data_IF_458651829697
#
_entry.id   IF_458651829697
#
_cell.length_a   1.000
_cell.length_b   1.000
_cell.length_c   1.000
_cell.angle_alpha   90.00
_cell.angle_beta   90.00
_cell.angle_gamma   90.00
#
_symmetry.space_group_name_H-M   'P 1'
#
loop_
_entity.id
_entity.type
_entity.pdbx_description
1 polymer ?
#
# COMPACT_ATOMS: atom_id res chain seq x y z
N UNK A 1 -4.22 17.04 0.14
CA UNK A 1 -2.81 16.34 0.67
C UNK A 1 -1.70 16.73 0.19
N UNK A 2 -1.19 17.93 0.52
CA UNK A 2 0.03 18.35 -0.34
C UNK A 2 1.55 17.97 0.37
N UNK A 3 2.37 16.97 -0.52
CA UNK A 3 3.47 16.55 -0.07
C UNK A 3 3.97 15.16 -0.65
N UNK A 4 2.75 14.20 -1.33
CA UNK A 4 3.89 13.01 -1.97
C UNK A 4 3.82 13.62 -3.18
N UNK A 5 5.11 12.98 -3.25
CA UNK A 5 6.09 13.42 -4.76
C UNK A 5 6.65 12.16 -5.34
N UNK A 6 6.77 12.08 -7.15
CA UNK A 6 6.87 10.89 -7.49
C UNK A 6 8.71 10.39 -6.67
N UNK A 7 8.43 8.70 -6.22
CA UNK A 7 9.29 8.80 -5.86
C UNK A 7 9.56 8.09 -4.38
N UNK A 8 8.10 9.04 -3.70
CA UNK A 8 7.95 8.91 -2.46
C UNK A 8 7.89 7.40 -1.50
N UNK A 9 8.16 7.23 -0.28
CA UNK A 9 8.31 5.98 0.24
C UNK A 9 6.98 6.69 1.70
N UNK A 10 5.84 5.83 1.43
CA UNK A 10 4.94 6.30 2.58
C UNK A 10 4.20 4.60 3.49
N UNK A 11 3.54 5.21 4.35
CA UNK A 11 2.76 3.83 5.21
C UNK A 11 1.81 4.45 4.90
N UNK A 12 0.78 3.73 5.24
CA UNK A 12 -0.85 3.16 4.96
C UNK A 12 -1.17 2.97 6.64
N UNK A 13 -2.10 3.91 7.52
CA UNK A 13 -2.62 3.56 8.84
C UNK A 13 -3.98 3.82 8.89
N UNK A 14 -4.66 2.99 9.47
CA UNK A 14 -6.02 3.16 9.98
C UNK A 14 -6.07 4.16 11.07
N UNK A 15 -7.29 4.38 11.63
CA UNK A 15 -7.91 5.31 12.46
C UNK A 15 -6.99 5.22 14.00
N UNK A 16 -6.60 3.30 14.21
CA UNK A 16 -6.04 3.26 15.46
C UNK A 16 -4.51 3.20 15.41
N UNK A 17 -4.26 3.53 14.12
CA UNK A 17 -2.42 4.02 13.92
C UNK A 17 -1.38 2.61 13.70
N UNK A 18 -2.45 1.41 13.28
CA UNK A 18 -1.69 0.18 12.43
C UNK A 18 -1.41 1.07 11.33
N UNK A 19 -0.47 -0.26 10.99
CA UNK A 19 -0.14 0.04 9.54
C UNK A 19 -0.67 -1.23 8.48
N UNK A 20 -0.78 -1.08 7.55
CA UNK A 20 -1.67 -2.01 6.71
C UNK A 20 -0.34 -3.17 5.98
N UNK A 21 -0.72 -4.33 5.91
CA UNK A 21 0.73 -5.35 5.89
C UNK A 21 -0.13 -6.59 5.39
N UNK A 22 0.57 -7.67 4.98
CA UNK A 22 0.15 -9.00 4.97
C UNK A 22 0.60 -10.30 5.86
N UNK A 23 -0.50 -10.48 6.47
CA UNK A 23 -0.43 -11.72 6.86
C UNK A 23 0.50 -12.77 6.52
N UNK A 24 0.84 -13.80 7.75
CA UNK A 24 1.10 -15.22 6.52
C UNK A 24 0.15 -16.11 5.63
N UNK A 25 -0.77 -15.39 5.61
CA UNK A 25 -2.03 -15.96 4.45
C UNK A 25 -2.02 -15.49 3.54
N UNK A 26 -0.83 -14.00 3.29
CA UNK A 26 -0.92 -13.39 2.19
C UNK A 26 -2.37 -12.14 2.49
N UNK A 27 -2.72 -12.57 3.59
CA UNK A 27 -4.34 -11.62 3.42
C UNK A 27 -4.05 -10.12 3.78
N UNK A 28 -4.63 -8.88 3.04
CA UNK A 28 -4.09 -7.50 3.24
C UNK A 28 -4.74 -6.99 4.86
N UNK A 29 -4.23 -6.32 5.59
CA UNK A 29 -4.74 -6.44 7.08
C UNK A 29 -4.06 -5.40 8.04
N UNK A 30 -4.40 -4.65 9.06
CA UNK A 30 -4.07 -3.96 9.71
C UNK A 30 -3.30 -3.76 10.59
N UNK A 31 -2.23 -4.02 11.10
CA UNK A 31 -1.19 -4.68 12.18
C UNK A 31 -0.27 -3.15 12.91
N UNK A 32 0.11 -3.67 14.16
CA UNK A 32 1.41 -2.89 14.68
C UNK A 32 2.76 -3.33 14.55
N UNK A 33 3.48 -1.89 14.12
CA UNK A 33 4.50 -2.15 13.25
C UNK A 33 5.91 -2.88 13.90
N UNK A 34 5.99 -3.19 15.72
CA UNK A 34 6.42 -3.75 16.02
C UNK A 34 5.91 -5.41 16.23
N UNK A 35 4.49 -5.93 15.34
CA UNK A 35 4.65 -6.81 14.92
C UNK A 35 5.01 -7.51 13.93
N UNK A 36 5.40 -6.36 12.94
CA UNK A 36 5.64 -6.70 11.80
C UNK A 36 6.76 -7.47 11.08
N UNK A 37 7.21 -8.80 10.64
CA UNK A 37 8.52 -9.01 10.16
C UNK A 37 8.64 -8.22 9.18
N UNK A 38 10.29 -7.71 8.96
CA UNK A 38 10.90 -7.42 7.74
C UNK A 38 10.14 -7.32 6.42
N UNK A 39 9.48 -8.72 5.91
CA UNK A 39 9.23 -9.24 4.69
C UNK A 39 7.62 -8.69 4.80
N UNK A 40 6.90 -8.35 5.53
CA UNK A 40 5.56 -8.18 5.58
C UNK A 40 5.40 -6.53 5.16
N UNK A 41 6.30 -5.71 5.74
CA UNK A 41 5.97 -4.20 5.30
C UNK A 41 5.55 -3.76 4.06
N UNK A 42 4.90 -3.07 3.77
CA UNK A 42 4.13 -2.31 2.54
C UNK A 42 5.23 -1.31 2.44
N UNK A 43 5.72 -1.21 0.95
CA UNK A 43 6.22 0.26 0.88
C UNK A 43 5.32 0.36 -0.50
N UNK A 44 4.99 1.67 -0.63
CA UNK A 44 4.05 2.41 -1.17
C UNK A 44 5.23 3.10 -2.00
N UNK A 45 4.73 3.40 -3.19
CA UNK A 45 5.55 3.88 -4.21
C UNK A 45 5.16 5.15 -5.41
N UNK A 46 5.00 6.65 -4.64
CA UNK A 46 4.22 7.22 -5.72
C UNK A 46 4.64 6.79 -7.22
N UNK A 47 3.75 6.79 -8.21
CA UNK A 47 4.42 5.84 -9.04
C UNK A 47 3.99 6.40 -10.49
N UNK A 48 3.56 7.50 -10.66
CA UNK A 48 3.03 8.31 -12.36
C UNK A 48 3.44 9.49 -12.45
N UNK A 49 4.23 9.96 -12.85
CA UNK A 49 4.96 11.75 -13.22
C UNK A 49 3.43 11.76 -13.92
N UNK A 50 2.57 11.83 -14.43
CA UNK A 50 1.74 12.67 -15.90
C UNK A 50 0.35 12.20 -15.32
N UNK A 51 0.42 11.49 -13.72
CA UNK A 51 -1.32 11.48 -13.25
C UNK A 51 -0.90 11.57 -11.97
N UNK A 52 -0.82 12.87 -11.40
CA UNK A 52 -1.00 13.09 -9.77
C UNK A 52 -2.06 12.19 -9.15
N UNK A 53 -1.68 11.92 -7.79
CA UNK A 53 -2.42 11.05 -7.40
C UNK A 53 -2.06 9.56 -7.35
N UNK A 54 -1.84 9.28 -8.66
CA UNK A 54 -1.88 7.59 -8.83
C UNK A 54 -0.65 6.75 -8.28
N UNK A 55 -0.36 5.88 -7.44
CA UNK A 55 0.62 5.38 -6.85
C UNK A 55 0.34 4.01 -7.00
N UNK A 56 2.08 2.96 -6.87
CA UNK A 56 1.97 1.70 -6.99
C UNK A 56 2.40 0.92 -5.52
N UNK A 57 1.43 -0.07 -5.08
CA UNK A 57 1.85 -0.43 -3.77
C UNK A 57 2.86 -1.81 -3.67
N UNK A 58 3.66 -1.80 -3.14
CA UNK A 58 4.83 -2.84 -3.41
C UNK A 58 5.01 -3.33 -1.93
N UNK A 59 5.60 -4.42 -1.74
CA UNK A 59 5.99 -5.12 -0.14
C UNK A 59 7.84 -4.58 -0.05
N UNK A 60 8.03 -4.52 0.51
CA UNK A 60 9.30 -4.26 0.88
C UNK A 60 10.59 -4.98 1.10
N UNK A 61 10.09 -6.52 1.12
CA UNK A 61 11.04 -7.83 -0.06
C UNK A 61 10.13 -8.71 -0.13
N UNK A 62 9.79 -8.58 -1.14
CA UNK A 62 9.85 -9.86 -2.25
C UNK A 62 8.53 -10.35 -2.85
N UNK A 63 7.86 -10.00 -2.31
CA UNK A 63 6.23 -10.27 -2.12
C UNK A 63 5.64 -9.65 -2.93
N UNK A 64 6.18 -9.26 -4.30
CA UNK A 64 4.84 -8.67 -5.53
C UNK A 64 4.49 -7.31 -5.81
N UNK A 65 3.36 -6.97 -6.32
CA UNK A 65 2.65 -5.86 -6.32
C UNK A 65 1.28 -5.92 -5.56
N UNK A 66 0.49 -4.83 -4.85
CA UNK A 66 -0.83 -4.72 -4.76
C UNK A 66 -1.68 -4.95 -6.33
N UNK A 67 -2.89 -5.89 -6.59
CA UNK A 67 -3.58 -5.27 -7.31
C UNK A 67 -5.07 -5.48 -6.97
N UNK A 68 -6.13 -4.55 -7.54
CA UNK A 68 -7.83 -4.83 -7.42
C UNK A 68 -8.01 -6.07 -8.38
N UNK A 69 -8.41 -7.24 -7.46
CA UNK A 69 -9.56 -7.90 -8.24
C UNK A 69 -10.40 -7.14 -9.02
N UNK A 70 -11.04 -8.38 -10.00
CA UNK A 70 -12.32 -7.76 -10.82
C UNK A 70 -13.92 -7.28 -9.89
N UNK A 71 -13.30 -7.95 -8.60
CA UNK A 71 -14.52 -7.39 -7.65
C UNK A 71 -13.72 -6.46 -5.87
N UNK A 72 -12.69 -5.72 -7.27
CA UNK A 72 -12.38 -4.81 -6.38
C UNK A 72 -11.66 -5.22 -5.09
N UNK A 73 -11.41 -5.74 -4.70
CA UNK A 73 -10.78 -6.38 -3.91
C UNK A 73 -9.19 -6.34 -3.91
N UNK A 74 -8.39 -5.87 -3.04
CA UNK A 74 -6.75 -6.22 -2.64
C UNK A 74 -6.05 -7.15 -2.90
N UNK A 75 -5.42 -7.57 -3.52
CA UNK A 75 -4.58 -8.80 -3.69
C UNK A 75 -3.82 -8.50 -3.77
N UNK A 76 -2.53 -9.47 -2.82
CA UNK A 76 -1.54 -9.70 -2.75
C UNK A 76 -0.40 -10.82 -4.01
N UNK A 77 1.14 -10.58 -4.10
CA UNK A 77 1.56 -11.14 -4.77
C UNK A 77 1.81 -11.10 -6.34
N UNK A 78 0.81 -9.88 -6.71
CA UNK A 78 1.28 -9.34 -7.97
C UNK A 78 2.26 -9.61 -8.83
N UNK A 79 2.65 -10.10 -10.17
CA UNK A 79 3.62 -10.18 -10.93
C UNK A 79 3.78 -8.26 -11.68
N UNK A 80 4.82 -7.67 -11.47
CA UNK A 80 5.51 -6.48 -11.84
C UNK A 80 4.71 -6.25 -12.72
N UNK A 81 4.30 -6.92 -13.84
CA UNK A 81 3.60 -6.32 -15.07
C UNK A 81 2.55 -6.50 -15.15
N UNK A 82 1.88 -6.89 -14.21
CA UNK A 82 0.03 -7.00 -13.65
C UNK A 82 -0.34 -5.46 -12.60
N UNK A 83 0.78 -4.85 -12.69
CA UNK A 83 0.35 -3.61 -11.89
C UNK A 83 -0.38 -2.91 -12.19
N UNK A 84 -1.31 -2.55 -11.38
CA UNK A 84 -2.54 -1.36 -11.53
C UNK A 84 -1.81 -0.39 -10.60
N UNK A 85 -2.43 0.65 -11.29
CA UNK A 85 -1.90 1.96 -10.23
C UNK A 85 -3.37 2.38 -9.36
N UNK A 86 -3.34 2.56 -8.42
CA UNK A 86 -3.83 2.44 -7.25
C UNK A 86 -4.06 4.16 -6.93
N UNK A 87 -5.10 4.97 -6.84
CA UNK A 87 -5.86 6.12 -6.69
C UNK A 87 -6.36 6.42 -4.86
N UNK A 88 -5.85 6.76 -4.28
CA UNK A 88 -6.55 7.25 -2.82
C UNK A 88 -7.90 6.69 -2.48
N UNK A 89 -8.74 7.28 -3.44
CA UNK A 89 -10.22 7.19 -3.28
C UNK A 89 -10.51 5.36 -3.63
N UNK A 90 -9.77 4.66 -4.73
CA UNK A 90 -9.75 3.32 -5.01
C UNK A 90 -9.25 2.57 -3.79
N UNK A 91 -7.93 2.90 -3.36
CA UNK A 91 -8.13 2.26 -2.01
C UNK A 91 -8.99 2.32 -0.49
N UNK A 92 -9.81 3.80 -0.76
CA UNK A 92 -10.50 3.89 0.24
C UNK A 92 -12.12 2.85 0.38
N UNK A 93 -12.46 2.52 -0.89
CA UNK A 93 -13.90 1.89 -1.40
C UNK A 93 -13.01 0.28 -1.22
N UNK A 94 -12.13 -0.35 -1.43
CA UNK A 94 -11.29 -1.56 -1.28
C UNK A 94 -11.04 -1.63 0.18
N UNK A 95 -10.57 -0.87 1.22
CA UNK A 95 -10.32 -0.93 2.31
C UNK A 95 -11.64 -1.44 3.34
N UNK A 96 -12.98 -0.62 2.98
CA UNK A 96 -13.56 -0.50 3.20
C UNK A 96 -13.59 0.50 4.94
N UNK A 97 -12.52 0.88 5.09
CA UNK A 97 -12.12 1.55 6.06
C UNK A 97 -11.48 3.00 6.07
N UNK A 98 -11.70 4.10 6.92
CA UNK A 98 -10.57 5.06 7.07
C UNK A 98 -9.42 5.14 7.11
N UNK A 99 -8.53 5.35 6.58
CA UNK A 99 -6.92 5.43 6.61
C UNK A 99 -6.34 7.01 6.67
N UNK A 100 -5.16 7.16 7.07
CA UNK A 100 -4.24 8.15 6.63
C UNK A 100 -2.40 7.56 6.30
N UNK A 101 -1.73 8.52 5.59
CA UNK A 101 -0.83 8.14 5.18
C UNK A 101 0.33 9.04 6.16
N UNK A 102 1.91 8.56 6.21
CA UNK A 102 2.77 8.86 6.67
C UNK A 102 4.03 8.84 5.70
N UNK A 103 5.03 9.73 5.20
CA UNK A 103 6.01 9.69 4.98
C UNK A 103 7.11 8.57 5.70
N UNK A 104 7.80 7.89 4.72
CA UNK A 104 8.16 6.96 5.79
C UNK A 104 9.98 7.70 5.86
N UNK A 105 10.05 8.01 7.31
CA UNK A 105 11.09 8.25 7.70
C UNK A 105 12.57 7.49 7.50
N UNK A 106 11.96 6.48 6.94
CA UNK A 106 12.77 5.19 6.86
C UNK A 106 13.17 4.51 5.67
N UNK A 107 12.94 5.23 4.76
CA UNK A 107 12.61 4.77 3.38
C UNK A 107 14.42 4.33 2.56
#
# INVERSE_FOLDING_TARGET
MDGLNFGDLFWIYDSSGKVLTSNAQDEIVFADTSSLELDQQLLMYCGHASKPASFYLSFKYKRGFLAFSEQEKLINGVPFYERKTFTLESLSQALEKPFTTKLSEHA
#
